data_IF_682428394434
#
_entry.id   IF_682428394434
#
_cell.length_a   1.000
_cell.length_b   1.000
_cell.length_c   1.000
_cell.angle_alpha   90.00
_cell.angle_beta   90.00
_cell.angle_gamma   90.00
#
_symmetry.space_group_name_H-M   'P 1'
#
loop_
_entity.id
_entity.type
_entity.pdbx_description
1 polymer ?
#
# COMPACT_ATOMS: atom_id res chain seq x y z
N UNK A 1 -15.59 10.61 -27.04
CA UNK A 1 -14.79 11.37 -28.24
C UNK A 1 -14.20 9.87 -28.62
N UNK A 2 -13.17 9.79 -27.66
CA UNK A 2 -11.92 8.75 -28.34
C UNK A 2 -13.18 7.58 -28.96
N UNK A 3 -14.15 7.10 -28.55
CA UNK A 3 -14.88 5.88 -28.86
C UNK A 3 -15.74 6.26 -30.37
N UNK A 4 -15.86 7.12 -30.44
CA UNK A 4 -16.72 7.70 -32.05
C UNK A 4 -15.68 7.90 -32.37
N UNK A 5 -14.61 8.57 -32.49
CA UNK A 5 -13.48 8.79 -33.52
C UNK A 5 -12.94 7.23 -34.19
N UNK A 6 -12.80 6.19 -32.81
CA UNK A 6 -12.80 4.78 -33.46
C UNK A 6 -13.74 4.17 -34.40
N UNK A 7 -15.04 4.39 -33.98
CA UNK A 7 -16.06 3.45 -34.66
C UNK A 7 -15.75 4.47 -35.79
N UNK A 8 -15.83 5.52 -36.32
CA UNK A 8 -16.00 6.25 -37.62
C UNK A 8 -14.56 5.69 -38.29
N UNK A 9 -13.63 5.62 -38.17
CA UNK A 9 -12.29 5.26 -38.54
C UNK A 9 -12.34 3.51 -38.70
N UNK A 10 -13.03 2.75 -37.72
CA UNK A 10 -13.08 1.45 -38.03
C UNK A 10 -14.63 1.28 -39.20
N UNK A 11 -15.39 2.39 -39.50
CA UNK A 11 -15.89 2.30 -40.53
C UNK A 11 -15.51 2.97 -41.93
N UNK A 12 -14.12 2.88 -42.27
CA UNK A 12 -13.47 3.96 -43.18
C UNK A 12 -14.26 5.06 -43.81
N UNK A 13 -14.74 5.99 -43.19
CA UNK A 13 -15.45 7.54 -43.47
C UNK A 13 -14.47 8.14 -43.01
N UNK A 14 -14.38 8.87 -44.08
CA UNK A 14 -14.09 10.84 -43.09
C UNK A 14 -14.33 11.09 -42.16
N UNK A 15 -13.88 11.71 -41.07
CA UNK A 15 -14.12 12.21 -40.24
C UNK A 15 -14.86 13.63 -40.35
N UNK A 16 -16.12 13.58 -40.65
CA UNK A 16 -16.56 15.09 -40.73
C UNK A 16 -17.63 15.88 -39.59
N UNK A 17 -17.55 16.79 -39.38
CA UNK A 17 -18.24 17.60 -38.30
C UNK A 17 -19.60 16.95 -38.57
N UNK A 18 -20.02 17.03 -39.64
CA UNK A 18 -21.71 16.06 -39.58
C UNK A 18 -22.02 15.52 -38.76
N UNK A 19 -20.77 14.14 -38.89
CA UNK A 19 -21.05 12.90 -38.36
C UNK A 19 -20.67 13.08 -36.79
N UNK A 20 -20.01 13.77 -36.35
CA UNK A 20 -19.58 13.82 -34.73
C UNK A 20 -20.63 14.67 -34.21
N UNK A 21 -21.20 15.59 -33.99
CA UNK A 21 -21.76 16.77 -33.72
C UNK A 21 -22.86 15.72 -33.32
N UNK A 22 -23.60 14.95 -33.77
CA UNK A 22 -24.93 14.66 -32.91
C UNK A 22 -24.61 13.52 -31.76
N UNK A 23 -23.20 13.44 -31.49
CA UNK A 23 -22.67 12.52 -30.70
C UNK A 23 -21.65 13.11 -29.59
N UNK A 24 -22.07 14.22 -29.53
CA UNK A 24 -21.21 15.32 -28.78
C UNK A 24 -21.63 16.09 -27.39
N UNK A 25 -21.61 16.29 -26.56
CA UNK A 25 -21.93 16.93 -25.48
C UNK A 25 -21.87 19.05 -26.37
N UNK A 26 -22.92 19.22 -26.24
CA UNK A 26 -23.14 21.19 -26.77
C UNK A 26 -22.03 22.00 -26.45
N UNK A 27 -21.09 21.72 -25.45
CA UNK A 27 -20.36 22.61 -25.02
C UNK A 27 -18.71 21.82 -24.70
N UNK A 28 -18.15 22.21 -25.47
CA UNK A 28 -16.42 21.96 -25.37
C UNK A 28 -15.21 22.46 -24.22
N UNK A 29 -14.29 21.54 -23.62
CA UNK A 29 -13.88 21.85 -22.35
C UNK A 29 -13.82 23.13 -21.98
N UNK A 30 -13.24 24.43 -23.12
CA UNK A 30 -13.29 25.97 -22.68
C UNK A 30 -14.51 26.49 -22.55
N UNK A 31 -15.91 26.34 -22.23
CA UNK A 31 -16.57 26.79 -22.42
C UNK A 31 -17.52 27.19 -24.04
N UNK A 32 -16.65 26.50 -25.00
CA UNK A 32 -16.99 27.50 -26.15
C UNK A 32 -18.12 26.13 -27.21
N UNK A 33 -18.65 26.82 -28.17
CA UNK A 33 -19.60 26.07 -28.73
C UNK A 33 -19.14 24.70 -28.81
N UNK A 34 -19.53 23.92 -29.07
CA UNK A 34 -18.62 22.14 -29.71
C UNK A 34 -18.76 22.12 -30.78
N UNK A 35 -19.00 23.20 -31.72
CA UNK A 35 -19.14 23.32 -33.01
C UNK A 35 -17.67 24.21 -33.51
N UNK A 36 -17.18 24.95 -32.62
CA UNK A 36 -16.23 25.71 -33.14
C UNK A 36 -15.12 24.44 -32.30
N UNK A 37 -14.64 23.80 -31.40
CA UNK A 37 -13.85 23.36 -30.83
C UNK A 37 -13.89 21.95 -31.58
N UNK A 38 -14.57 21.35 -32.40
CA UNK A 38 -14.60 20.30 -33.26
C UNK A 38 -14.18 20.22 -34.47
N UNK A 39 -14.60 22.06 -35.01
CA UNK A 39 -13.83 22.50 -36.30
C UNK A 39 -12.23 22.85 -36.25
N UNK A 40 -12.05 23.49 -35.49
CA UNK A 40 -10.33 23.72 -35.03
C UNK A 40 -9.95 22.71 -34.82
N UNK A 41 -10.69 21.63 -34.22
CA UNK A 41 -9.80 20.05 -34.36
C UNK A 41 -9.82 19.53 -35.42
N UNK A 42 -10.46 19.42 -36.24
CA UNK A 42 -10.84 19.02 -37.71
C UNK A 42 -9.90 19.37 -38.29
N UNK A 43 -9.86 20.79 -38.54
CA UNK A 43 -8.85 21.54 -39.53
C UNK A 43 -6.96 21.48 -38.91
N UNK A 44 -6.94 21.07 -37.78
CA UNK A 44 -5.49 20.64 -36.66
C UNK A 44 -5.27 18.96 -37.00
N UNK A 45 -6.10 18.38 -37.92
CA UNK A 45 -5.95 17.13 -38.28
C UNK A 45 -4.81 16.93 -39.17
N UNK A 46 -3.92 15.91 -39.24
CA UNK A 46 -2.72 15.35 -40.20
C UNK A 46 -3.42 15.18 -41.58
N UNK A 47 -2.97 15.19 -42.45
CA UNK A 47 -3.48 14.73 -43.42
C UNK A 47 -4.01 13.24 -43.92
N UNK A 48 -4.64 13.09 -44.44
CA UNK A 48 -5.14 11.51 -44.75
C UNK A 48 -3.64 10.99 -45.02
N UNK A 49 -2.85 10.99 -45.63
CA UNK A 49 -1.86 10.54 -45.86
C UNK A 49 -1.05 9.94 -44.32
N UNK A 50 -0.98 10.86 -43.16
CA UNK A 50 -0.35 10.75 -42.28
C UNK A 50 -1.26 9.91 -40.96
N UNK A 51 -3.01 10.01 -41.08
CA UNK A 51 -3.97 9.28 -40.42
C UNK A 51 -3.62 7.89 -40.26
N UNK A 52 -3.27 7.11 -41.16
CA UNK A 52 -2.94 5.44 -41.50
C UNK A 52 -1.74 5.18 -40.65
N UNK A 53 -0.58 5.87 -40.97
CA UNK A 53 0.55 5.43 -40.03
C UNK A 53 0.19 6.22 -38.52
N UNK A 54 -0.68 7.13 -38.07
CA UNK A 54 -1.02 7.31 -36.93
C UNK A 54 -2.25 6.06 -36.24
N UNK A 55 -3.35 6.14 -36.96
CA UNK A 55 -4.18 4.94 -36.55
C UNK A 55 -3.37 4.04 -35.96
N UNK A 56 -2.41 2.99 -36.94
CA UNK A 56 -1.63 1.89 -36.36
C UNK A 56 -1.02 2.05 -35.69
N UNK A 57 0.11 3.17 -34.64
CA UNK A 57 0.29 3.44 -33.95
C UNK A 57 -0.09 3.55 -32.74
N UNK A 58 -1.79 4.37 -33.16
CA UNK A 58 -2.85 3.95 -32.01
C UNK A 58 -3.19 2.40 -31.47
N UNK A 59 -3.65 1.70 -32.80
CA UNK A 59 -3.88 0.22 -32.58
C UNK A 59 -3.17 0.13 -31.85
N UNK A 60 -1.47 0.13 -32.24
CA UNK A 60 -0.76 -0.98 -31.36
C UNK A 60 -0.20 -0.26 -30.12
N UNK A 61 -0.80 1.04 -29.82
CA UNK A 61 -0.61 1.28 -28.44
C UNK A 61 -1.70 0.34 -27.04
N UNK A 62 -3.06 0.47 -27.96
CA UNK A 62 -3.79 0.19 -27.83
C UNK A 62 -4.13 -1.59 -27.57
N UNK A 63 -3.13 -2.30 -27.97
CA UNK A 63 -2.81 -3.66 -27.83
C UNK A 63 -1.85 -3.86 -26.65
N UNK A 64 -1.19 -2.50 -26.98
CA UNK A 64 -0.20 -2.74 -25.32
C UNK A 64 -1.15 -2.75 -23.94
N UNK A 65 -2.05 -2.02 -23.60
CA UNK A 65 -3.14 -1.20 -23.00
C UNK A 65 -3.48 -2.79 -22.98
N UNK A 66 -4.20 -3.64 -23.61
CA UNK A 66 -4.52 -5.06 -23.79
C UNK A 66 -4.08 -6.03 -22.84
N UNK A 67 -2.84 -5.93 -23.00
CA UNK A 67 -2.01 -7.26 -22.53
C UNK A 67 -2.14 -6.48 -21.14
N UNK A 68 -2.47 -7.63 -20.20
CA UNK A 68 -2.37 -7.65 -18.49
C UNK A 68 -1.02 -7.23 -18.35
N UNK A 69 -1.02 -5.79 -17.14
CA UNK A 69 0.10 -5.59 -16.69
C UNK A 69 1.00 -6.20 -16.44
N UNK A 70 2.53 -6.66 -16.71
CA UNK A 70 3.30 -6.78 -16.62
C UNK A 70 3.65 -7.21 -14.77
N UNK A 71 2.97 -5.95 -14.49
CA UNK A 71 3.31 -6.34 -12.68
C UNK A 71 1.91 -7.28 -11.95
N UNK A 72 0.66 -6.98 -12.39
CA UNK A 72 -0.64 -7.77 -12.20
C UNK A 72 -0.18 -9.09 -12.50
N UNK A 73 0.65 -9.43 -13.34
CA UNK A 73 0.84 -10.93 -14.35
C UNK A 73 2.16 -11.71 -13.44
N UNK A 74 3.15 -10.77 -13.50
CA UNK A 74 4.01 -11.60 -12.57
C UNK A 74 4.98 -10.30 -12.22
N UNK A 75 4.98 -10.31 -10.38
CA UNK A 75 5.65 -9.25 -9.95
C UNK A 75 7.16 -9.91 -9.75
N UNK A 76 7.47 -11.40 -9.59
CA UNK A 76 8.81 -11.72 -9.30
C UNK A 76 9.43 -11.45 -10.84
N UNK A 77 8.99 -11.39 -11.81
CA UNK A 77 9.78 -11.29 -13.21
C UNK A 77 9.90 -9.77 -13.46
N UNK A 78 8.56 -8.88 -13.15
CA UNK A 78 8.93 -7.39 -13.18
C UNK A 78 9.71 -7.11 -12.52
N UNK A 79 9.92 -7.29 -11.08
CA UNK A 79 10.48 -6.50 -9.92
C UNK A 79 12.20 -6.85 -10.66
N UNK A 80 12.31 -7.84 -11.14
CA UNK A 80 13.86 -8.24 -11.69
C UNK A 80 14.09 -7.54 -12.91
N UNK A 81 13.21 -7.27 -13.84
CA UNK A 81 13.10 -6.44 -14.91
C UNK A 81 13.51 -4.65 -14.90
N UNK A 82 12.45 -4.14 -13.41
CA UNK A 82 12.70 -2.96 -13.15
C UNK A 82 13.79 -2.92 -12.53
N UNK A 83 14.52 -3.41 -11.91
CA UNK A 83 15.80 -3.63 -11.23
C UNK A 83 16.85 -3.70 -12.24
N UNK A 84 16.99 -4.43 -13.16
CA UNK A 84 17.80 -4.11 -14.32
C UNK A 84 17.74 -3.22 -15.20
N UNK A 85 16.83 -2.10 -15.60
CA UNK A 85 16.46 -1.13 -16.45
C UNK A 85 17.12 0.03 -15.48
N UNK A 86 17.18 0.18 -14.13
CA UNK A 86 17.95 0.97 -12.92
C UNK A 86 19.11 1.15 -13.26
N UNK A 87 19.37 -0.31 -13.31
CA UNK A 87 21.24 -0.37 -13.06
C UNK A 87 22.02 0.23 -14.61
N UNK A 88 21.22 0.34 -15.58
CA UNK A 88 21.37 0.33 -16.84
C UNK A 88 21.32 1.72 -17.02
N UNK A 89 20.64 2.96 -16.03
CA UNK A 89 19.76 3.98 -16.62
C UNK A 89 18.54 4.22 -17.45
N UNK A 90 17.90 3.25 -17.73
CA UNK A 90 16.88 3.03 -18.40
C UNK A 90 15.63 3.78 -18.05
N UNK A 91 16.25 5.31 -17.24
CA UNK A 91 14.63 5.95 -16.65
C UNK A 91 13.27 6.12 -17.02
N UNK A 92 13.43 6.53 -18.11
CA UNK A 92 12.27 6.52 -19.17
C UNK A 92 11.22 5.32 -19.41
N UNK A 93 11.74 4.37 -19.31
CA UNK A 93 11.24 2.89 -19.63
C UNK A 93 10.41 2.20 -18.10
N UNK A 94 11.23 2.79 -17.07
CA UNK A 94 10.41 2.23 -15.66
C UNK A 94 9.33 2.54 -15.48
N UNK A 95 8.58 1.57 -15.05
CA UNK A 95 7.65 1.57 -14.48
C UNK A 95 7.46 1.90 -12.78
N UNK A 96 7.66 3.52 -12.86
CA UNK A 96 7.38 4.35 -11.83
C UNK A 96 6.04 4.16 -11.01
N UNK A 97 5.42 3.99 -11.05
CA UNK A 97 3.78 3.49 -10.41
C UNK A 97 4.16 2.68 -9.70
N UNK A 98 4.53 1.42 -9.89
CA UNK A 98 4.29 0.48 -9.46
C UNK A 98 5.56 0.48 -8.26
N UNK A 99 6.93 0.77 -9.07
CA UNK A 99 7.53 0.81 -8.41
C UNK A 99 7.75 1.72 -6.76
N UNK A 100 7.12 3.17 -6.89
CA UNK A 100 7.13 3.67 -5.74
C UNK A 100 5.85 3.17 -4.93
N UNK A 101 5.39 2.55 -4.73
CA UNK A 101 4.03 1.37 -4.61
C UNK A 101 4.75 0.57 -3.67
N UNK A 102 5.57 -0.62 -4.38
CA UNK A 102 6.61 -1.53 -3.62
C UNK A 102 7.83 -1.04 -2.88
N UNK A 103 8.42 0.56 -3.15
CA UNK A 103 9.10 0.82 -2.57
C UNK A 103 8.61 1.44 -0.81
N UNK A 104 7.68 1.84 -0.89
CA UNK A 104 6.39 2.21 0.18
C UNK A 104 5.98 0.92 0.79
N UNK A 105 5.89 0.10 0.28
CA UNK A 105 5.43 -1.18 0.96
C UNK A 105 6.79 -2.00 1.84
N UNK A 106 8.09 -1.99 1.24
CA UNK A 106 9.21 -1.69 2.33
C UNK A 106 9.28 -1.47 3.38
N UNK A 107 8.60 0.06 3.27
CA UNK A 107 8.69 0.75 4.02
C UNK A 107 7.47 -0.09 5.01
N UNK A 108 6.36 0.16 4.81
CA UNK A 108 5.23 -0.64 5.43
C UNK A 108 5.65 -2.06 6.21
N UNK A 109 6.23 -2.73 5.60
CA UNK A 109 6.87 -3.42 6.18
C UNK A 109 7.83 -4.18 7.35
N UNK A 110 8.59 -2.94 7.74
CA UNK A 110 9.03 -2.27 8.72
C UNK A 110 8.42 -1.99 9.92
N UNK A 111 7.41 -1.35 9.59
CA UNK A 111 6.50 -0.36 10.43
C UNK A 111 5.77 -1.59 10.94
N UNK A 112 4.61 -2.48 10.44
CA UNK A 112 4.33 -3.83 10.64
C UNK A 112 4.78 -4.63 11.68
N UNK A 113 6.11 -4.90 11.36
CA UNK A 113 7.09 -5.68 11.78
C UNK A 113 7.46 -5.27 13.15
N UNK A 114 7.75 -3.93 13.74
CA UNK A 114 7.62 -2.93 14.62
C UNK A 114 6.35 -3.28 15.64
N UNK A 115 5.06 -2.57 14.91
CA UNK A 115 3.57 -3.34 15.61
C UNK A 115 3.23 -4.61 16.06
N UNK A 116 3.82 -5.43 15.68
CA UNK A 116 3.54 -7.06 15.92
C UNK A 116 4.60 -7.63 16.90
N UNK A 117 5.85 -6.43 17.12
CA UNK A 117 6.45 -6.74 18.55
C UNK A 117 6.09 -6.16 19.47
N UNK A 118 5.59 -5.07 19.38
CA UNK A 118 4.94 -4.03 20.61
C UNK A 118 3.60 -4.80 20.76
N UNK A 119 3.14 -5.33 19.80
CA UNK A 119 1.60 -6.21 19.99
C UNK A 119 2.05 -7.20 20.99
N UNK A 120 2.79 -8.19 20.29
CA UNK A 120 2.83 -9.08 21.38
C UNK A 120 3.63 -8.82 23.24
N UNK A 121 4.30 -8.08 23.21
CA UNK A 121 4.42 -7.27 24.30
C UNK A 121 3.79 -6.87 24.98
N UNK A 122 3.00 -6.19 24.82
CA UNK A 122 1.71 -5.83 25.58
C UNK A 122 0.92 -6.32 25.69
N UNK A 123 0.04 -7.04 24.78
CA UNK A 123 -0.33 -8.75 25.34
C UNK A 123 -0.14 -8.93 26.47
N UNK A 124 1.35 -9.77 26.57
CA UNK A 124 1.60 -10.26 27.57
C UNK A 124 2.12 -9.76 29.03
N UNK A 125 2.18 -8.30 28.70
CA UNK A 125 2.29 -7.21 29.85
C UNK A 125 0.55 -6.97 30.34
N UNK A 126 -0.11 -6.67 29.76
CA UNK A 126 -1.54 -7.04 30.39
C UNK A 126 -2.13 -8.33 30.79
N UNK A 127 -1.76 -9.58 30.26
CA UNK A 127 -1.92 -10.69 31.14
C UNK A 127 -0.92 -10.63 32.57
N UNK A 128 0.11 -10.13 32.31
CA UNK A 128 1.12 -10.06 33.74
C UNK A 128 0.40 -9.43 34.66
N UNK A 129 -0.19 -8.09 34.06
CA UNK A 129 -0.64 -7.25 35.26
C UNK A 129 -2.00 -7.80 36.23
N UNK A 130 -2.76 -8.34 34.82
CA UNK A 130 -3.90 -8.92 35.06
C UNK A 130 -4.37 -10.22 35.86
N UNK A 131 -3.22 -11.02 35.52
CA UNK A 131 -3.40 -12.38 36.00
C UNK A 131 -2.17 -13.03 36.32
N UNK A 132 -1.91 -11.93 37.85
CA UNK A 132 -0.68 -12.51 38.91
C UNK A 132 -0.36 -13.67 39.18
N UNK A 133 -1.60 -14.26 39.50
CA UNK A 133 -1.52 -16.30 39.70
C UNK A 133 -1.38 -17.08 38.58
N UNK A 134 -1.28 -16.61 37.32
CA UNK A 134 -1.21 -17.22 35.81
C UNK A 134 0.43 -16.65 35.38
N UNK A 135 1.07 -15.94 35.93
CA UNK A 135 2.54 -16.07 35.33
C UNK A 135 3.17 -17.53 34.97
N UNK A 136 3.91 -17.08 34.09
CA UNK A 136 4.97 -18.37 33.63
C UNK A 136 5.62 -17.92 33.13
N UNK A 137 7.07 -18.70 32.93
CA UNK A 137 8.53 -18.36 32.08
C UNK A 137 8.16 -18.01 30.89
N UNK A 138 7.06 -18.50 30.02
CA UNK A 138 6.82 -18.03 28.61
C UNK A 138 6.33 -16.74 28.29
N UNK A 139 5.21 -16.21 29.38
CA UNK A 139 5.20 -14.86 29.32
C UNK A 139 6.50 -13.72 29.06
N UNK A 140 7.15 -14.32 30.22
CA UNK A 140 8.23 -13.31 30.54
C UNK A 140 9.13 -13.69 29.38
N UNK A 141 9.39 -14.67 28.63
CA UNK A 141 10.15 -14.65 27.70
C UNK A 141 9.10 -14.41 26.20
N UNK A 142 8.06 -14.21 26.01
CA UNK A 142 7.67 -13.76 25.12
C UNK A 142 8.03 -11.79 25.10
N UNK A 143 7.55 -11.22 26.69
CA UNK A 143 8.44 -9.86 26.70
C UNK A 143 9.51 -9.51 26.21
N UNK A 144 10.37 -10.42 27.12
CA UNK A 144 11.93 -10.38 26.39
C UNK A 144 12.09 -10.29 25.45
N UNK A 145 11.46 -11.74 24.39
CA UNK A 145 11.62 -11.55 22.81
C UNK A 145 11.35 -10.26 22.26
N UNK A 146 9.84 -9.87 22.03
CA UNK A 146 9.32 -8.89 21.68
C UNK A 146 9.83 -7.78 21.68
N UNK A 147 10.79 -7.50 23.17
CA UNK A 147 11.31 -6.41 23.42
C UNK A 147 12.63 -6.11 22.90
N UNK A 148 13.35 -7.45 22.69
CA UNK A 148 14.40 -7.60 21.58
C UNK A 148 14.37 -7.33 19.73
N UNK A 149 13.25 -7.65 19.92
CA UNK A 149 12.74 -7.68 18.64
C UNK A 149 12.54 -5.88 18.12
N UNK A 150 11.77 -5.29 18.74
CA UNK A 150 11.85 -3.80 18.86
C UNK A 150 13.25 -2.89 18.80
N UNK A 151 14.19 -3.20 19.79
CA UNK A 151 15.17 -2.66 20.20
C UNK A 151 15.82 -3.32 18.64
N UNK A 152 16.00 -4.53 17.73
CA UNK A 152 16.57 -4.71 16.56
C UNK A 152 16.05 -4.23 15.31
N UNK A 153 14.59 -3.43 15.32
CA UNK A 153 13.94 -3.12 14.69
C UNK A 153 14.25 -1.27 14.41
N UNK A 154 14.54 -1.24 15.60
CA UNK A 154 14.98 0.43 16.06
C UNK A 154 16.33 0.52 15.82
N UNK A 155 17.16 -0.68 15.85
CA UNK A 155 18.79 0.00 15.51
C UNK A 155 19.11 -0.45 14.47
N UNK A 156 18.76 -1.60 13.20
CA UNK A 156 18.70 -1.54 12.08
C UNK A 156 17.97 -0.34 11.52
N UNK A 157 17.14 0.04 11.71
CA UNK A 157 15.79 1.12 10.83
C UNK A 157 15.66 2.31 11.96
N UNK A 158 16.48 3.08 11.83
CA UNK A 158 16.06 4.13 13.19
C UNK A 158 15.46 5.53 12.86
N UNK A 159 15.37 5.66 11.27
CA UNK A 159 13.85 6.72 10.61
C UNK A 159 12.71 5.79 11.37
N UNK A 160 12.55 4.50 11.37
CA UNK A 160 10.99 4.25 12.36
C UNK A 160 10.73 4.78 13.18
N UNK A 161 11.85 5.37 14.09
CA UNK A 161 11.63 5.80 15.74
C UNK A 161 10.65 6.83 16.11
N UNK A 162 10.48 7.57 14.97
CA UNK A 162 9.88 8.69 15.22
C UNK A 162 7.77 7.87 15.08
N UNK A 163 7.96 6.71 14.83
CA UNK A 163 6.24 5.92 14.38
C UNK A 163 5.91 5.20 15.67
N UNK A 164 7.23 5.07 16.38
CA UNK A 164 7.27 4.34 17.48
C UNK A 164 5.47 5.35 18.64
N UNK A 165 5.35 6.20 18.69
CA UNK A 165 4.26 6.52 20.05
C UNK A 165 2.59 6.25 18.69
N UNK A 166 2.42 6.08 17.49
CA UNK A 166 1.38 5.33 16.90
C UNK A 166 1.58 4.15 16.80
N UNK A 167 2.71 3.60 16.93
CA UNK A 167 2.49 1.95 16.46
C UNK A 167 1.88 0.94 18.27
N UNK A 168 2.46 1.96 18.95
CA UNK A 168 1.93 1.26 20.41
C UNK A 168 1.02 1.50 20.68
N UNK A 169 0.00 2.73 20.21
CA UNK A 169 -1.44 2.97 19.88
C UNK A 169 -2.08 2.06 19.50
N UNK A 170 -1.89 1.50 17.94
CA UNK A 170 -1.95 0.42 16.85
C UNK A 170 -1.70 -1.24 18.23
N UNK A 171 -0.60 -1.37 18.21
CA UNK A 171 -0.52 -2.45 18.72
C UNK A 171 -1.38 -2.75 20.01
N UNK A 172 -1.62 -1.87 20.85
CA UNK A 172 -2.25 -1.86 22.06
C UNK A 172 -3.69 -2.23 22.01
N UNK A 173 -4.21 -1.66 21.11
CA UNK A 173 -5.66 -2.01 20.40
C UNK A 173 -5.67 -3.19 20.17
N UNK A 174 -5.19 -4.05 19.11
CA UNK A 174 -4.87 -5.39 18.92
C UNK A 174 -4.75 -6.22 20.42
N UNK A 175 -3.51 -5.74 21.25
CA UNK A 175 -3.23 -6.15 22.48
C UNK A 175 -4.10 -6.91 23.29
N UNK A 176 -5.03 -6.15 23.40
CA UNK A 176 -5.99 -5.56 24.35
C UNK A 176 -7.24 -6.71 24.10
N UNK A 177 -7.67 -7.03 22.27
CA UNK A 177 -8.41 -7.99 22.44
C UNK A 177 -7.82 -9.39 22.78
N UNK A 178 -6.47 -9.56 22.42
CA UNK A 178 -5.58 -10.62 22.50
C UNK A 178 -6.01 -10.76 24.14
N UNK A 179 -5.36 -10.51 24.30
CA UNK A 179 -4.94 -10.47 26.25
C UNK A 179 -6.42 -10.76 27.09
N UNK A 180 -7.66 -10.24 25.87
CA UNK A 180 -8.94 -10.82 26.91
C UNK A 180 -9.44 -12.20 26.37
N UNK A 181 -9.29 -12.44 25.22
CA UNK A 181 -8.93 -13.82 24.31
C UNK A 181 -8.73 -15.16 25.20
N UNK A 182 -6.94 -14.54 25.74
CA UNK A 182 -5.66 -15.64 25.99
C UNK A 182 -6.13 -15.86 27.66
N UNK A 183 -6.37 -14.93 28.39
CA UNK A 183 -7.22 -14.61 29.93
C UNK A 183 -8.85 -15.31 29.90
N UNK A 184 -9.76 -15.19 29.12
CA UNK A 184 -10.59 -15.52 29.13
C UNK A 184 -11.65 -14.30 30.35
N UNK A 185 -10.74 -12.52 30.35
CA UNK A 185 -11.39 -12.17 31.21
C UNK A 185 -12.22 -11.00 30.17
N UNK A 186 -13.17 -10.41 30.44
CA UNK A 186 -13.89 -9.14 29.41
C UNK A 186 -12.60 -7.95 29.32
N UNK A 187 -13.15 -7.79 27.96
CA UNK A 187 -12.54 -6.56 27.37
C UNK A 187 -11.98 -5.36 28.12
N UNK A 188 -13.18 -5.03 28.65
CA UNK A 188 -13.95 -3.80 29.94
C UNK A 188 -12.21 -3.83 31.24
N UNK A 189 -11.70 -4.95 31.48
CA UNK A 189 -10.85 -5.47 32.64
C UNK A 189 -9.81 -4.60 32.56
N UNK A 190 -9.49 -4.57 30.80
CA UNK A 190 -8.43 -3.57 30.31
C UNK A 190 -8.21 -2.55 30.41
N UNK A 191 -7.40 -1.42 30.60
CA UNK A 191 -7.61 0.07 29.93
C UNK A 191 -7.93 0.22 28.58
N UNK A 192 -8.81 1.25 28.06
CA UNK A 192 -9.14 1.53 27.42
C UNK A 192 -8.15 2.11 26.20
N UNK A 193 -7.03 3.05 26.78
CA UNK A 193 -6.05 3.44 26.63
C UNK A 193 -4.64 2.88 27.19
N UNK A 194 -3.42 2.70 26.29
CA UNK A 194 -2.18 2.15 26.38
C UNK A 194 -2.16 2.60 28.03
N UNK A 195 -1.80 1.62 28.86
CA UNK A 195 -1.62 2.52 30.21
C UNK A 195 0.00 2.42 30.15
N UNK A 196 0.72 2.14 29.64
CA UNK A 196 2.26 1.64 29.70
C UNK A 196 2.93 2.87 28.80
N UNK A 197 3.98 3.82 29.82
CA UNK A 197 5.23 4.54 28.81
C UNK A 197 5.82 3.40 27.57
N UNK A 198 6.74 4.57 26.99
CA UNK A 198 7.40 3.52 25.68
C UNK A 198 8.54 3.16 26.56
N UNK A 199 8.58 3.56 27.72
CA UNK A 199 9.73 3.40 28.90
C UNK A 199 9.75 1.80 29.44
N UNK A 200 8.32 2.43 29.58
CA UNK A 200 7.93 1.14 30.64
C UNK A 200 8.05 -0.54 29.67
N UNK A 201 7.08 -0.28 28.68
CA UNK A 201 7.10 -1.43 27.65
C UNK A 201 8.52 -1.68 27.13
N UNK A 202 9.63 -1.17 27.25
CA UNK A 202 10.62 -1.56 26.96
C UNK A 202 12.06 -1.70 27.99
N UNK A 203 11.49 -1.17 29.26
CA UNK A 203 12.69 -1.36 30.20
C UNK A 203 11.86 -1.87 32.00
N UNK A 204 10.82 -2.22 31.79
CA UNK A 204 9.88 -2.29 33.16
C UNK A 204 10.33 -3.81 33.37
N UNK A 205 11.30 -3.52 34.69
CA UNK A 205 11.75 -5.45 35.42
C UNK A 205 10.57 -6.10 34.68
N UNK A 206 10.53 -7.09 34.49
CA UNK A 206 9.58 -8.78 34.24
C UNK A 206 10.47 -9.70 35.71
N UNK A 207 10.42 -9.84 36.38
CA UNK A 207 10.68 -11.12 37.07
C UNK A 207 10.38 -12.18 36.31
N UNK A 208 11.33 -13.67 36.60
CA UNK A 208 11.40 -14.52 36.37
C UNK A 208 10.66 -15.64 37.50
N UNK A 209 9.43 -16.04 36.83
CA UNK A 209 8.24 -16.41 37.61
C UNK A 209 8.99 -17.83 38.38
N UNK A 210 8.36 -17.98 39.75
CA UNK A 210 9.50 -19.55 40.25
C UNK A 210 8.54 -20.04 39.16
N UNK A 211 9.35 -21.74 39.38
CA UNK A 211 8.94 -22.85 38.50
C UNK A 211 7.75 -23.44 39.45
N UNK A 212 6.30 -23.47 38.68
CA UNK A 212 5.36 -24.40 39.71
C UNK A 212 5.62 -26.05 40.47
N UNK A 213 5.44 -25.60 41.83
CA UNK A 213 5.59 -26.64 42.47
C UNK A 213 5.28 -28.07 41.73
N UNK A 214 6.20 -29.12 41.45
CA UNK A 214 5.61 -30.40 41.11
C UNK A 214 4.64 -31.14 41.62
N UNK A 215 3.16 -31.20 41.50
CA UNK A 215 2.39 -31.71 42.09
C UNK A 215 2.48 -33.11 42.25
#
# INVERSE_FOLDING_TARGET
MFEVARELAAANSAITLDAVLPRVADVGPDGAPAEDYLAARIAASPPASEAEPLARRLAAATDIRDRPDPYVRDVYAWAFEQAERLRRGQLSSLDALNLAEEIEDLGNEIYNRLESALRITLMHLLKWDHQPQRRTRSWTLSIRNGRLDVEDILKRHPGVRRRVPGAVVHAYRRARIEAAGETGLDESAFPAACPYSEAAIMTRPIPWPPEPEAA
#
